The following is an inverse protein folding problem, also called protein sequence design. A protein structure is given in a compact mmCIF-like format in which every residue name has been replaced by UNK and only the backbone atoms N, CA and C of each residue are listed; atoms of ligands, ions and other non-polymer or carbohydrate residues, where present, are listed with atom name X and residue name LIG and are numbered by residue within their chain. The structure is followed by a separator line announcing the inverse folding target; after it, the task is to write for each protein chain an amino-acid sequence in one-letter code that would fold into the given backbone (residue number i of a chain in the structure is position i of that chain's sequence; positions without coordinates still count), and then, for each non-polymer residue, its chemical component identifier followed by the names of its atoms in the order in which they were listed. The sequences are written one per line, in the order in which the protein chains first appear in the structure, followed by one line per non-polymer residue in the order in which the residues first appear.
data_IF_225689169514
#
_entry.id   IF_225689169514
#
_cell.length_a   1.000
_cell.length_b   1.000
_cell.length_c   1.000
_cell.angle_alpha   90.00
_cell.angle_beta   90.00
_cell.angle_gamma   90.00
#
_symmetry.space_group_name_H-M   'P 1'
#
loop_
_entity.id
_entity.type
_entity.pdbx_description
1 polymer ?
#
# COMPACT_ATOMS: atom_id res chain seq x y z
N UNK A 1 -37.16 -59.87 9.30
CA UNK A 1 -38.27 -59.04 10.84
C UNK A 1 -37.57 -58.11 10.85
N UNK A 2 -37.95 -56.60 10.95
CA UNK A 2 -37.31 -55.19 10.83
C UNK A 2 -36.54 -55.21 12.45
N UNK A 3 -35.50 -54.82 12.06
CA UNK A 3 -34.59 -53.93 13.46
C UNK A 3 -35.45 -52.76 13.41
N UNK A 4 -36.29 -52.74 14.79
CA UNK A 4 -36.42 -51.34 15.30
C UNK A 4 -35.69 -50.84 16.47
N UNK A 5 -34.67 -50.74 16.38
CA UNK A 5 -34.42 -49.64 17.51
C UNK A 5 -35.51 -47.98 17.86
N UNK A 6 -36.35 -48.47 18.96
CA UNK A 6 -37.46 -47.58 19.12
C UNK A 6 -36.15 -46.47 19.97
N UNK A 7 -36.14 -45.59 19.73
CA UNK A 7 -35.31 -44.61 20.40
C UNK A 7 -36.19 -43.88 21.35
N UNK A 8 -35.72 -44.09 22.24
CA UNK A 8 -36.35 -43.53 23.60
C UNK A 8 -36.54 -41.85 23.09
N UNK A 9 -37.75 -41.58 23.03
CA UNK A 9 -37.88 -40.00 22.28
C UNK A 9 -38.45 -39.14 23.79
N UNK A 10 -37.02 -38.86 24.60
CA UNK A 10 -37.79 -37.80 25.42
C UNK A 10 -37.64 -36.51 24.92
N UNK A 11 -38.70 -35.92 25.17
CA UNK A 11 -39.09 -34.53 24.34
C UNK A 11 -38.58 -33.74 25.51
N UNK A 12 -37.75 -33.84 26.52
CA UNK A 12 -37.03 -32.93 27.24
C UNK A 12 -35.34 -32.88 26.65
N UNK A 13 -35.21 -34.19 26.15
CA UNK A 13 -33.51 -34.33 25.59
C UNK A 13 -33.89 -33.83 24.30
N UNK A 14 -34.49 -33.75 23.41
CA UNK A 14 -34.69 -32.91 22.11
C UNK A 14 -34.88 -31.41 22.40
N UNK A 15 -35.39 -30.98 23.32
CA UNK A 15 -36.07 -29.69 23.53
C UNK A 15 -34.05 -29.09 23.94
N UNK A 16 -33.82 -29.81 24.55
CA UNK A 16 -32.14 -29.67 25.00
C UNK A 16 -31.29 -29.42 24.37
N UNK A 17 -31.44 -30.28 23.26
CA UNK A 17 -30.51 -30.40 22.46
C UNK A 17 -31.11 -29.30 21.29
N UNK A 18 -31.71 -29.20 20.77
CA UNK A 18 -31.96 -28.02 20.21
C UNK A 18 -31.61 -26.51 20.56
N UNK A 19 -31.96 -26.40 22.09
CA UNK A 19 -31.40 -25.07 22.70
C UNK A 19 -30.23 -24.80 22.28
N UNK A 20 -29.20 -26.03 22.93
CA UNK A 20 -27.92 -26.22 22.64
C UNK A 20 -27.35 -25.96 21.43
N UNK A 21 -27.82 -26.35 19.99
CA UNK A 21 -27.39 -26.58 18.72
C UNK A 21 -27.81 -24.42 18.40
N UNK A 22 -28.87 -23.98 18.90
CA UNK A 22 -29.45 -22.38 18.87
C UNK A 22 -27.87 -21.95 19.25
N UNK A 23 -27.86 -22.12 20.36
CA UNK A 23 -26.80 -21.74 21.04
C UNK A 23 -24.89 -21.62 20.35
N UNK A 24 -24.89 -22.64 20.10
CA UNK A 24 -23.63 -23.17 19.27
C UNK A 24 -23.71 -22.77 17.82
N UNK A 25 -24.83 -22.28 16.91
CA UNK A 25 -25.22 -21.35 15.59
C UNK A 25 -24.62 -19.91 16.15
N UNK A 26 -25.36 -19.61 17.08
CA UNK A 26 -25.38 -18.03 17.37
C UNK A 26 -23.71 -17.70 17.80
N UNK A 27 -23.26 -18.74 18.53
CA UNK A 27 -21.90 -18.33 18.80
C UNK A 27 -20.98 -18.63 18.04
N UNK A 28 -20.87 -19.44 17.24
CA UNK A 28 -20.33 -19.31 15.66
C UNK A 28 -20.55 -17.97 14.64
N UNK A 29 -21.42 -17.99 14.59
CA UNK A 29 -22.38 -16.60 14.08
C UNK A 29 -21.90 -15.24 14.29
N UNK A 30 -21.54 -15.28 15.78
CA UNK A 30 -20.79 -13.89 16.37
C UNK A 30 -19.40 -14.15 16.18
N UNK A 31 -18.37 -15.64 16.20
CA UNK A 31 -17.17 -15.23 15.96
C UNK A 31 -16.93 -15.23 14.59
N UNK A 32 -17.74 -15.87 13.60
CA UNK A 32 -17.44 -15.22 12.10
C UNK A 32 -17.28 -13.95 11.89
N UNK A 33 -18.64 -13.18 12.35
CA UNK A 33 -18.82 -12.20 12.71
C UNK A 33 -17.76 -11.05 12.90
N UNK A 34 -16.77 -11.28 14.32
CA UNK A 34 -16.15 -10.20 15.07
C UNK A 34 -14.85 -10.89 14.17
N UNK A 35 -14.34 -11.94 13.76
CA UNK A 35 -12.90 -12.34 13.43
C UNK A 35 -13.04 -12.16 11.54
N UNK A 36 -13.94 -12.51 10.87
CA UNK A 36 -14.17 -11.82 9.56
C UNK A 36 -14.95 -10.93 9.02
N UNK A 37 -15.79 -10.55 9.37
CA UNK A 37 -16.86 -9.61 8.83
C UNK A 37 -16.61 -8.11 8.91
N UNK A 38 -15.92 -8.31 10.40
CA UNK A 38 -15.50 -6.95 11.28
C UNK A 38 -14.34 -6.18 10.71
N UNK A 39 -13.25 -7.27 10.52
CA UNK A 39 -11.95 -6.73 10.62
C UNK A 39 -11.43 -6.45 8.00
N UNK A 40 -12.44 -7.15 7.93
CA UNK A 40 -13.16 -6.59 6.29
C UNK A 40 -13.84 -5.91 6.00
N UNK A 41 -14.82 -5.42 7.01
CA UNK A 41 -15.68 -4.26 6.36
C UNK A 41 -15.00 -3.37 7.09
N UNK A 42 -13.90 -3.43 8.35
CA UNK A 42 -13.06 -2.00 8.44
C UNK A 42 -11.84 -1.84 7.18
N UNK A 43 -11.41 -3.01 6.87
CA UNK A 43 -10.55 -2.59 5.83
C UNK A 43 -11.30 -2.08 4.54
N UNK A 44 -12.45 -2.37 4.57
CA UNK A 44 -13.62 -1.97 3.06
C UNK A 44 -14.38 -0.58 3.71
N UNK A 45 -13.83 -0.09 4.42
CA UNK A 45 -14.65 1.42 4.69
C UNK A 45 -13.49 2.56 3.88
N UNK A 46 -13.67 2.97 3.15
CA UNK A 46 -13.09 3.85 2.15
C UNK A 46 -13.12 5.10 2.60
N UNK A 47 -13.01 5.33 3.56
CA UNK A 47 -13.78 6.67 4.47
C UNK A 47 -13.20 7.47 5.45
N UNK A 48 -12.05 6.23 5.97
CA UNK A 48 -11.17 6.89 6.87
C UNK A 48 -9.75 7.21 6.83
N UNK A 49 -9.30 7.07 5.94
CA UNK A 49 -7.49 7.04 5.60
C UNK A 49 -7.84 8.56 4.33
N UNK A 50 -7.02 8.92 5.24
CA UNK A 50 -6.67 10.77 4.63
C UNK A 50 -5.42 10.31 3.45
N UNK A 51 -5.17 10.93 2.28
CA UNK A 51 -4.10 11.19 1.38
C UNK A 51 -2.61 11.51 2.10
N UNK A 52 -1.60 10.58 1.45
CA UNK A 52 -0.59 11.18 2.49
C UNK A 52 -0.32 13.04 1.88
N UNK A 53 0.30 13.50 2.59
CA UNK A 53 1.11 15.30 2.53
C UNK A 53 2.39 14.86 1.86
N UNK A 54 2.65 16.39 2.27
CA UNK A 54 4.38 15.95 0.96
C UNK A 54 4.99 16.58 2.44
N UNK A 55 5.71 15.63 2.14
CA UNK A 55 6.99 15.36 3.15
C UNK A 55 6.79 13.94 4.06
N UNK A 56 6.05 13.37 3.79
CA UNK A 56 5.22 12.14 4.02
C UNK A 56 6.76 10.93 4.20
N UNK A 57 6.96 10.44 5.13
CA UNK A 57 8.16 9.28 4.57
C UNK A 57 8.32 8.19 5.23
N UNK A 58 8.18 7.23 4.26
CA UNK A 58 8.19 5.57 4.58
C UNK A 58 9.32 4.93 4.23
N UNK A 59 9.80 4.23 5.84
CA UNK A 59 10.96 3.73 5.72
C UNK A 59 10.96 2.08 5.73
N UNK A 60 11.82 1.56 4.97
CA UNK A 60 11.22 0.34 4.44
C UNK A 60 12.91 -0.23 4.95
N UNK A 61 12.69 -1.55 5.42
CA UNK A 61 13.92 -2.03 6.12
C UNK A 61 13.74 -3.60 5.17
N UNK A 62 14.37 -4.42 4.13
CA UNK A 62 14.45 -5.59 3.73
C UNK A 62 14.36 -6.72 4.84
N UNK A 63 13.50 -7.62 5.48
CA UNK A 63 13.94 -8.37 6.23
C UNK A 63 14.63 -9.56 5.15
N UNK A 64 15.67 -10.09 6.67
CA UNK A 64 16.67 -10.67 5.85
C UNK A 64 16.60 -12.10 5.61
N UNK A 65 15.49 -12.35 6.26
CA UNK A 65 15.07 -14.15 5.99
C UNK A 65 14.10 -14.16 4.95
N UNK A 66 13.91 -13.03 4.17
CA UNK A 66 12.75 -13.39 3.00
C UNK A 66 13.57 -12.43 1.35
N UNK A 67 14.62 -12.31 1.99
CA UNK A 67 15.48 -10.97 1.28
C UNK A 67 14.84 -10.53 0.19
N UNK A 68 13.49 -9.74 0.45
CA UNK A 68 12.74 -9.35 -0.88
C UNK A 68 11.79 -9.01 -0.01
N UNK A 69 11.52 -7.16 -0.55
CA UNK A 69 10.31 -6.14 -0.37
C UNK A 69 9.76 -5.89 -1.42
N UNK A 70 8.45 -5.54 -1.63
CA UNK A 70 7.94 -5.24 -2.64
C UNK A 70 7.36 -4.05 -2.00
N UNK A 71 7.57 -2.33 -2.44
CA UNK A 71 6.84 -1.93 -1.75
C UNK A 71 6.04 -0.87 -3.00
N UNK A 72 4.96 -0.55 -3.01
CA UNK A 72 4.10 -0.40 -3.99
C UNK A 72 3.00 0.98 -3.73
N UNK A 73 3.20 1.16 -4.95
CA UNK A 73 2.40 2.99 -5.00
C UNK A 73 0.86 2.84 -5.56
N UNK A 74 0.06 3.07 -5.16
CA UNK A 74 -1.30 2.95 -6.09
C UNK A 74 -2.39 4.03 -5.09
N UNK A 75 -3.57 3.94 -5.94
CA UNK A 75 -4.41 4.73 -5.35
C UNK A 75 -5.58 3.96 -4.39
N UNK A 76 -5.89 3.13 -4.04
CA UNK A 76 -6.48 2.73 -2.63
C UNK A 76 -5.90 1.19 -2.58
N UNK A 77 -4.51 0.52 -3.10
CA UNK A 77 -4.17 -0.58 -2.56
C UNK A 77 -2.33 -0.21 -2.86
N UNK A 78 -1.84 -0.66 -1.98
CA UNK A 78 0.01 -0.65 -1.77
C UNK A 78 0.76 -0.07 -0.28
N UNK A 79 1.87 0.08 -0.44
CA UNK A 79 2.17 0.41 0.78
C UNK A 79 1.98 2.21 0.75
N UNK A 80 2.26 2.80 -0.14
CA UNK A 80 1.50 4.35 -0.50
C UNK A 80 0.29 4.62 -1.14
N UNK A 81 -0.67 4.91 -0.42
CA UNK A 81 -2.32 5.22 -0.96
C UNK A 81 -1.99 6.75 -1.07
N UNK A 82 -2.15 6.92 -2.49
CA UNK A 82 -2.29 7.92 -3.44
C UNK A 82 -3.82 8.51 -3.04
N UNK A 83 -4.59 7.78 -2.89
CA UNK A 83 -6.20 7.78 -2.80
C UNK A 83 -6.89 8.99 -3.80
N UNK A 84 -5.50 9.07 -4.80
CA UNK A 84 -6.22 10.17 -6.14
C UNK A 84 -7.00 9.64 -6.44
N UNK A 85 -7.86 10.11 -7.74
CA UNK A 85 -8.59 9.14 -8.19
C UNK A 85 -7.81 9.30 -10.27
N UNK A 86 -7.08 10.35 -10.14
CA UNK A 86 -5.79 10.21 -11.24
C UNK A 86 -5.01 9.11 -11.12
N UNK A 87 -4.75 8.42 -10.25
CA UNK A 87 -3.40 6.92 -9.72
C UNK A 87 -4.22 6.00 -10.24
N UNK A 88 -4.10 5.25 -10.65
CA UNK A 88 -4.15 4.28 -10.76
C UNK A 88 -3.60 3.03 -9.94
N UNK A 89 -4.37 1.82 -9.47
CA UNK A 89 -3.99 0.86 -8.26
C UNK A 89 -2.59 0.06 -9.10
N UNK A 90 -1.86 -0.11 -8.29
CA UNK A 90 -0.10 -0.13 -8.59
C UNK A 90 0.19 0.31 -9.50
N UNK A 91 0.10 1.86 -9.51
CA UNK A 91 0.91 2.29 -10.65
C UNK A 91 2.59 2.11 -10.80
N UNK A 92 3.14 2.33 -9.92
CA UNK A 92 4.38 1.89 -9.42
C UNK A 92 4.91 0.94 -8.22
N UNK A 93 5.84 0.26 -8.50
CA UNK A 93 6.18 -1.05 -7.84
C UNK A 93 7.27 -1.20 -8.00
N UNK A 94 8.00 -0.81 -6.72
CA UNK A 94 9.17 -1.09 -6.12
C UNK A 94 10.07 -2.48 -5.94
N UNK A 95 10.63 -3.24 -6.24
CA UNK A 95 11.18 -4.97 -5.74
C UNK A 95 12.69 -4.46 -5.42
N UNK A 96 12.81 -4.60 -4.01
CA UNK A 96 14.06 -4.36 -3.06
C UNK A 96 14.52 -5.89 -2.82
N UNK A 97 15.50 -6.50 -3.98
CA UNK A 97 15.98 -7.67 -3.83
C UNK A 97 17.95 -7.02 -2.85
N UNK A 98 17.90 -7.94 -1.75
CA UNK A 98 19.04 -8.08 -0.80
C UNK A 98 19.93 -9.35 -1.61
N UNK A 99 21.10 -8.93 -1.62
CA UNK A 99 22.66 -9.80 -2.26
C UNK A 99 22.57 -11.18 -1.23
N UNK A 100 23.25 -12.03 -1.33
CA UNK A 100 23.11 -13.11 -0.64
C UNK A 100 24.08 -13.05 0.75
N UNK A 101 25.43 -12.45 0.27
CA UNK A 101 26.19 -11.74 1.49
C UNK A 101 27.02 -10.51 1.47
N UNK A 102 26.14 -10.05 0.61
CA UNK A 102 26.60 -8.40 0.93
C UNK A 102 25.35 -7.32 1.44
N UNK A 103 25.97 -6.54 1.39
CA UNK A 103 24.54 -5.59 1.86
C UNK A 103 24.05 -4.64 0.60
N UNK A 104 24.72 -5.15 -0.53
CA UNK A 104 23.92 -4.92 -1.88
C UNK A 104 22.46 -4.56 -2.52
N UNK A 105 21.98 -4.09 -2.50
CA UNK A 105 20.40 -4.33 -3.14
C UNK A 105 20.02 -4.11 -4.88
N UNK A 106 19.64 -4.98 -5.24
CA UNK A 106 18.79 -4.52 -6.42
C UNK A 106 17.68 -4.18 -5.99
N UNK A 107 17.13 -3.10 -7.15
CA UNK A 107 16.24 -2.51 -7.22
C UNK A 107 15.76 -2.53 -8.16
N UNK A 108 14.30 -3.35 -8.16
CA UNK A 108 13.51 -3.29 -9.85
C UNK A 108 12.49 -2.11 -9.79
N UNK A 109 12.53 -1.76 -10.73
CA UNK A 109 10.85 -0.86 -10.71
C UNK A 109 10.40 -0.55 -11.75
N UNK A 110 9.19 -1.75 -11.74
CA UNK A 110 8.11 -1.88 -12.63
C UNK A 110 7.13 -0.63 -12.52
N UNK A 111 6.64 -0.01 -14.09
CA UNK A 111 5.80 0.55 -14.25
C UNK A 111 4.60 0.52 -14.94
N UNK A 112 3.18 0.72 -14.26
CA UNK A 112 1.87 0.19 -15.09
C UNK A 112 1.07 1.42 -15.34
N UNK A 113 1.44 2.76 -14.69
CA UNK A 113 0.97 3.45 -15.35
C UNK A 113 1.66 4.40 -16.01
N UNK A 114 1.21 5.61 -16.56
CA UNK A 114 2.21 6.91 -16.67
C UNK A 114 3.11 7.77 -15.61
N UNK A 115 4.46 7.20 -15.36
CA UNK A 115 5.50 8.11 -14.73
C UNK A 115 6.77 8.57 -15.35
N UNK A 116 7.24 9.77 -14.78
CA UNK A 116 8.57 10.34 -15.47
C UNK A 116 9.31 9.49 -14.27
N UNK A 117 10.52 9.79 -14.68
CA UNK A 117 11.86 9.33 -13.43
C UNK A 117 12.91 10.25 -13.78
N UNK A 118 13.41 10.69 -12.68
CA UNK A 118 14.71 11.93 -13.15
C UNK A 118 15.90 10.74 -12.06
N UNK A 119 16.68 9.84 -12.83
CA UNK A 119 17.29 8.95 -11.99
C UNK A 119 18.50 9.73 -11.05
N UNK A 120 19.37 8.87 -10.50
CA UNK A 120 20.63 9.78 -9.26
C UNK A 120 21.19 10.24 -10.25
N UNK A 121 21.86 11.18 -10.14
CA UNK A 121 22.72 11.95 -11.13
C UNK A 121 22.47 12.99 -12.06
N UNK A 122 20.91 12.51 -12.49
CA UNK A 122 20.38 13.82 -13.64
C UNK A 122 19.83 14.99 -13.31
N UNK A 123 19.45 15.85 -14.34
CA UNK A 123 19.08 16.97 -13.53
C UNK A 123 17.50 16.89 -14.46
N UNK A 124 17.26 16.03 -15.24
CA UNK A 124 16.18 16.30 -15.84
C UNK A 124 15.04 14.84 -16.28
N UNK A 125 13.97 14.91 -15.73
CA UNK A 125 13.11 14.07 -15.81
C UNK A 125 12.97 13.81 -17.35
N UNK A 126 12.81 11.89 -17.43
CA UNK A 126 12.60 11.28 -18.63
C UNK A 126 11.27 10.25 -18.91
N UNK A 127 11.03 10.50 -19.53
CA UNK A 127 9.66 9.15 -19.81
C UNK A 127 10.45 7.79 -19.29
N UNK A 128 10.00 7.44 -17.78
CA UNK A 128 10.46 5.93 -17.34
C UNK A 128 9.66 4.76 -18.38
N UNK A 129 10.74 3.70 -18.60
CA UNK A 129 10.45 2.79 -19.51
C UNK A 129 9.79 1.76 -18.64
N UNK A 130 8.63 0.60 -19.27
CA UNK A 130 8.58 -0.44 -17.90
C UNK A 130 9.07 -1.06 -17.27
N UNK A 131 10.16 -1.35 -17.02
CA UNK A 131 11.50 -1.69 -16.08
C UNK A 131 12.33 -1.14 -16.09
N UNK A 132 12.63 -0.50 -15.11
CA UNK A 132 14.03 -0.02 -14.68
C UNK A 132 14.67 -0.41 -13.49
N UNK A 133 16.44 -0.47 -13.85
CA UNK A 133 17.13 -0.95 -12.66
C UNK A 133 17.99 -0.27 -11.94
N UNK A 134 18.00 0.18 -10.37
CA UNK A 134 18.86 0.91 -9.92
C UNK A 134 19.37 -0.38 -9.12
N UNK A 135 20.82 0.01 -8.66
CA UNK A 135 21.58 -0.59 -7.33
C UNK A 135 21.53 0.38 -6.41
N UNK A 136 21.52 -0.39 -5.14
CA UNK A 136 21.79 1.01 -3.56
C UNK A 136 22.76 1.18 -3.71
N UNK A 137 24.07 1.30 -4.29
CA UNK A 137 24.89 2.13 -4.31
C UNK A 137 24.48 3.48 -5.25
N UNK A 138 23.93 3.46 -5.64
CA UNK A 138 23.68 5.10 -6.51
C UNK A 138 22.73 5.77 -5.92
N UNK A 139 21.32 5.17 -5.50
CA UNK A 139 20.95 6.17 -4.62
C UNK A 139 21.29 6.27 -3.05
N UNK A 140 22.44 5.89 -1.98
CA UNK A 140 23.36 6.59 -1.12
C UNK A 140 23.45 7.84 -1.55
N UNK A 141 23.34 9.07 -0.55
CA UNK A 141 23.20 10.00 -0.49
C UNK A 141 23.16 10.99 -1.65
N UNK A 142 22.32 10.17 -2.54
CA UNK A 142 21.05 10.96 -4.15
C UNK A 142 20.23 9.97 -3.87
N UNK A 143 19.22 10.54 -4.71
CA UNK A 143 18.09 10.61 -4.95
C UNK A 143 17.27 10.51 -5.96
N UNK A 144 16.58 9.26 -6.43
CA UNK A 144 15.87 8.77 -8.03
C UNK A 144 14.75 9.41 -7.50
N UNK A 145 14.09 10.32 -8.21
CA UNK A 145 12.55 11.05 -8.29
C UNK A 145 11.74 10.63 -9.37
N UNK A 146 10.64 10.14 -9.20
CA UNK A 146 9.55 9.72 -9.66
C UNK A 146 8.27 10.82 -9.99
N UNK A 147 8.02 10.68 -10.97
CA UNK A 147 6.77 11.39 -11.53
C UNK A 147 5.55 10.23 -11.58
N UNK A 148 4.20 10.18 -11.05
CA UNK A 148 3.35 9.57 -11.14
C UNK A 148 1.99 10.39 -11.53
N UNK A 149 1.07 9.89 -12.67
CA UNK A 149 -0.07 10.88 -13.17
C UNK A 149 -0.72 10.20 -14.01
N UNK A 150 -1.94 10.61 -14.13
CA UNK A 150 -3.41 10.07 -15.12
C UNK A 150 -2.62 9.82 -16.64
N UNK A 151 -1.66 11.13 -16.73
CA UNK A 151 -1.39 11.08 -18.71
C UNK A 151 -0.17 12.25 -18.39
N UNK A 152 0.65 12.19 -19.46
CA UNK A 152 1.90 12.80 -19.43
C UNK A 152 1.25 13.16 -21.16
N UNK A 153 1.29 14.55 -21.00
CA UNK A 153 1.19 15.35 -22.23
C UNK A 153 2.96 16.42 -22.75
N UNK A 154 3.28 16.47 -23.64
CA UNK A 154 4.24 16.56 -24.36
C UNK A 154 5.46 16.97 -23.53
N UNK A 155 5.66 15.21 -23.17
CA UNK A 155 6.97 14.92 -22.13
C UNK A 155 6.93 15.97 -20.89
N UNK A 156 5.73 16.61 -20.48
CA UNK A 156 5.39 17.11 -19.07
C UNK A 156 4.08 16.26 -18.21
N UNK A 157 4.14 16.53 -16.75
CA UNK A 157 2.60 16.19 -16.45
C UNK A 157 2.60 17.49 -15.38
N UNK A 158 1.33 17.60 -16.03
CA UNK A 158 0.74 19.26 -15.36
C UNK A 158 -0.02 18.73 -13.69
N UNK A 159 -0.04 17.53 -13.56
CA UNK A 159 -0.76 17.50 -12.25
C UNK A 159 -0.20 16.05 -11.88
N UNK A 160 0.27 15.62 -10.34
CA UNK A 160 1.28 14.70 -10.48
C UNK A 160 1.54 14.77 -9.10
N UNK A 161 1.79 13.36 -8.68
CA UNK A 161 2.93 13.14 -7.25
C UNK A 161 4.17 12.94 -7.09
N UNK A 162 4.76 13.60 -6.64
CA UNK A 162 6.38 13.24 -7.34
C UNK A 162 6.96 12.49 -5.79
N UNK A 163 7.47 11.48 -6.08
CA UNK A 163 8.07 10.53 -4.95
C UNK A 163 9.99 10.40 -4.99
N UNK A 164 10.40 10.66 -3.90
CA UNK A 164 11.74 10.50 -3.76
C UNK A 164 12.05 9.13 -3.02
N UNK A 165 13.29 8.25 -4.17
CA UNK A 165 13.92 7.38 -3.16
C UNK A 165 15.00 7.25 -3.17
N UNK A 166 15.65 7.46 -1.75
CA UNK A 166 17.01 7.10 -1.38
C UNK A 166 17.46 6.08 -0.50
N UNK A 167 18.54 6.06 0.04
CA UNK A 167 18.88 4.91 1.19
C UNK A 167 20.15 5.56 2.02
N UNK A 168 19.82 4.72 3.32
CA UNK A 168 20.65 5.27 4.34
C UNK A 168 20.86 4.06 5.32
N UNK A 169 21.88 4.39 5.77
CA UNK A 169 22.53 3.25 6.64
C UNK A 169 22.15 3.12 8.40
N UNK A 170 21.78 2.40 8.99
CA UNK A 170 21.38 2.50 10.20
C UNK A 170 21.92 1.21 10.96
N UNK A 171 22.10 1.53 12.37
CA UNK A 171 22.62 -0.08 13.39
C UNK A 171 21.25 -0.15 13.87
N UNK A 172 21.44 -1.99 13.98
CA UNK A 172 20.32 -2.44 14.80
C UNK A 172 20.77 -2.52 16.16
N UNK A 173 19.34 -3.11 16.62
CA UNK A 173 19.88 -3.17 17.94
C UNK A 173 20.94 -4.28 18.39
N UNK A 174 21.38 -4.96 17.32
CA UNK A 174 22.41 -6.24 17.59
C UNK A 174 23.91 -5.56 16.97
N UNK A 175 23.49 -4.57 16.85
CA UNK A 175 25.43 -3.49 16.85
C UNK A 175 25.61 -3.79 15.12
N UNK A 176 24.78 -4.66 14.58
CA UNK A 176 24.95 -4.59 12.89
C UNK A 176 24.73 -3.09 11.96
N UNK A 177 25.16 -3.30 11.28
CA UNK A 177 25.03 -1.84 10.32
C UNK A 177 23.90 -2.95 9.15
N UNK A 178 23.22 -1.43 8.55
CA UNK A 178 21.82 -2.01 7.65
C UNK A 178 21.68 -1.39 6.98
N UNK A 179 21.24 -1.66 5.55
CA UNK A 179 20.40 -0.17 4.67
C UNK A 179 19.11 -0.42 5.09
N UNK A 180 18.40 0.58 5.28
CA UNK A 180 17.15 1.26 4.82
C UNK A 180 16.74 2.30 3.83
N UNK A 181 15.99 2.21 2.88
CA UNK A 181 15.37 3.04 1.93
C UNK A 181 13.72 4.14 2.62
N UNK A 182 14.08 4.92 1.96
CA UNK A 182 13.03 5.84 2.41
C UNK A 182 12.28 6.26 1.36
N UNK A 183 11.28 6.26 0.90
CA UNK A 183 10.22 6.71 0.17
C UNK A 183 9.80 8.33 0.71
N UNK A 184 9.73 8.98 0.09
CA UNK A 184 9.45 10.39 0.51
C UNK A 184 8.64 10.75 -0.53
N UNK A 185 7.14 11.31 -0.21
CA UNK A 185 6.51 12.25 -1.00
C UNK A 185 6.59 13.94 -0.64
N UNK A 186 7.81 14.29 -1.83
CA UNK A 186 8.16 15.26 -1.90
C UNK A 186 7.51 16.20 -2.18
N UNK A 187 6.60 16.22 -3.15
CA UNK A 187 5.56 17.40 -4.30
C UNK A 187 3.98 16.53 -4.25
N UNK A 188 3.17 17.37 -4.51
CA UNK A 188 2.01 16.79 -4.69
C UNK A 188 0.96 18.90 -5.44
N UNK A 189 1.68 17.91 -6.81
CA UNK A 189 1.22 19.14 -7.39
C UNK A 189 -0.09 18.99 -8.58
N UNK A 190 -1.10 20.31 -8.58
CA UNK A 190 -0.92 21.31 -7.50
C UNK A 190 -1.35 21.48 -5.96
N UNK A 191 -1.61 20.29 -5.72
CA UNK A 191 -2.61 19.69 -4.52
C UNK A 191 -3.59 19.00 -5.02
N UNK A 192 -4.51 18.43 -3.50
CA UNK A 192 -5.35 17.46 -3.60
C UNK A 192 -6.33 18.82 -3.12
N UNK A 193 -7.54 18.36 -3.57
CA UNK A 193 -8.94 19.49 -3.03
C UNK A 193 -9.33 18.32 -2.42
N UNK A 194 -9.58 18.63 -1.43
CA UNK A 194 -9.77 17.61 -0.06
C UNK A 194 -11.49 17.58 -0.04
N UNK A 195 -12.10 18.80 -0.44
CA UNK A 195 -13.30 18.66 -0.51
C UNK A 195 -14.15 17.78 -1.88
N UNK A 196 -13.31 17.53 -2.83
CA UNK A 196 -13.26 16.56 -3.86
C UNK A 196 -13.92 15.56 -3.58
N UNK A 197 -13.96 15.00 -2.11
CA UNK A 197 -13.85 13.60 -2.19
C UNK A 197 -14.83 12.93 -2.96
N UNK A 198 -15.39 11.83 -3.67
CA UNK A 198 -15.92 11.15 -4.55
C UNK A 198 -16.49 9.86 -3.35
N UNK A 199 -18.08 9.40 -4.11
CA UNK A 199 -18.47 8.26 -3.18
C UNK A 199 -17.75 7.03 -2.57
N UNK A 200 -16.30 6.86 -3.28
CA UNK A 200 -15.39 6.18 -2.71
C UNK A 200 -13.99 5.98 -2.10
N UNK A 201 -14.14 7.80 -1.54
CA UNK A 201 -13.58 8.12 -0.86
C UNK A 201 -12.16 8.81 -1.46
N UNK A 202 -12.06 8.81 -2.74
CA UNK A 202 -10.99 9.30 -3.44
C UNK A 202 -10.73 10.61 -3.79
N UNK A 203 -9.33 11.48 -3.93
CA UNK A 203 -9.72 13.00 -4.16
C UNK A 203 -9.42 13.08 -5.26
N UNK A 204 -9.76 14.47 -5.70
CA UNK A 204 -8.96 15.05 -7.32
C UNK A 204 -7.81 15.63 -7.24
N UNK A 205 -6.96 16.10 -8.04
CA UNK A 205 -6.13 16.74 -8.30
C UNK A 205 -6.80 18.48 -7.75
N UNK A 206 -6.13 19.47 -7.26
CA UNK A 206 -6.87 20.49 -7.41
C UNK A 206 -6.29 21.32 -6.16
N UNK A 207 -5.94 23.00 -6.29
CA UNK A 207 -5.57 23.92 -5.15
C UNK A 207 -6.82 23.68 -3.93
N UNK A 208 -6.72 23.62 -2.91
CA UNK A 208 -7.47 24.17 -1.90
C UNK A 208 -7.85 25.47 -2.75
N UNK A 209 -9.05 26.36 -2.81
CA UNK A 209 -9.49 27.47 -2.49
C UNK A 209 -9.16 28.05 -1.17
N UNK A 210 -7.80 28.40 -1.38
CA UNK A 210 -7.86 29.14 0.24
C UNK A 210 -9.27 30.45 -0.23
N UNK A 211 -9.90 30.37 0.56
CA UNK A 211 -10.73 31.39 1.18
C UNK A 211 -10.24 32.56 1.11
N UNK A 212 -10.48 33.58 -0.24
CA UNK A 212 -10.26 34.91 -0.46
C UNK A 212 -10.69 35.71 1.08
N UNK A 213 -9.67 36.08 2.13
CA UNK A 213 -9.44 37.16 2.94
C UNK A 213 -9.02 37.94 1.99
#
# INVERSE_FOLDING_TARGET
MLFLPALFYSPKLDTFLIILAIVSIAGMGFFFYWEVLRPYSAKMRPGELDPPEEGDVHEVVVPESTRYFRFSVGQVNGNLLTLCRSIQDEHLVFILKKGKETEDYDIQIQRYGPALVKPPRMQFFTKMESLEKLESHEIIGQTAVFRISDKITRERMTQYFEIALTAAFFINKLGKERMKFLFTVQKIHPGLSLRSRDKKGLYSFGKEKAEEE
#
